data_IF_754680580354
#
_entry.id   IF_754680580354
#
_cell.length_a   1.000
_cell.length_b   1.000
_cell.length_c   1.000
_cell.angle_alpha   90.00
_cell.angle_beta   90.00
_cell.angle_gamma   90.00
#
_symmetry.space_group_name_H-M   'P 1'
#
loop_
_entity.id
_entity.type
_entity.pdbx_description
1 polymer ?
#
# COMPACT_ATOMS: atom_id res chain seq x y z
N UNK A 1 -88.31 23.52 -32.40
CA UNK A 1 -86.81 23.18 -32.71
C UNK A 1 -85.39 23.92 -31.98
N UNK A 2 -86.12 24.36 -30.32
CA UNK A 2 -84.94 24.67 -29.59
C UNK A 2 -84.46 23.77 -29.33
N UNK A 3 -84.49 22.50 -28.61
CA UNK A 3 -84.40 21.48 -27.96
C UNK A 3 -83.22 20.41 -28.76
N UNK A 4 -83.66 20.90 -29.81
CA UNK A 4 -81.98 19.82 -31.05
C UNK A 4 -80.99 20.64 -31.07
N UNK A 5 -81.21 22.14 -30.96
CA UNK A 5 -79.83 23.42 -31.07
C UNK A 5 -79.03 23.05 -29.40
N UNK A 6 -79.53 22.78 -28.47
CA UNK A 6 -78.98 22.93 -26.95
C UNK A 6 -78.03 21.41 -27.20
N UNK A 7 -78.68 20.35 -27.51
CA UNK A 7 -77.37 19.26 -27.79
C UNK A 7 -76.63 19.30 -28.43
N UNK A 8 -76.58 19.96 -29.43
CA UNK A 8 -75.42 20.28 -30.42
C UNK A 8 -74.83 20.96 -29.82
N UNK A 9 -74.68 22.28 -29.52
CA UNK A 9 -73.80 22.82 -28.39
C UNK A 9 -73.35 22.06 -27.25
N UNK A 10 -73.75 21.68 -26.63
CA UNK A 10 -73.16 20.67 -25.31
C UNK A 10 -72.50 19.68 -25.94
N UNK A 11 -72.45 19.06 -26.99
CA UNK A 11 -71.54 17.46 -27.50
C UNK A 11 -70.58 18.38 -28.26
N UNK A 12 -70.67 20.15 -28.93
CA UNK A 12 -69.33 20.69 -29.28
C UNK A 12 -68.31 20.71 -28.26
N UNK A 13 -69.10 21.31 -27.10
CA UNK A 13 -68.42 21.57 -25.89
C UNK A 13 -67.71 20.31 -25.07
N UNK A 14 -68.37 19.21 -25.35
CA UNK A 14 -67.54 18.21 -24.77
C UNK A 14 -66.42 17.65 -25.54
N UNK A 15 -65.93 17.53 -26.87
CA UNK A 15 -65.91 17.53 -27.98
C UNK A 15 -64.48 17.92 -27.47
N UNK A 16 -64.43 19.56 -27.48
CA UNK A 16 -63.65 20.32 -26.99
C UNK A 16 -62.57 20.22 -25.85
N UNK A 17 -63.33 19.76 -24.66
CA UNK A 17 -62.59 19.39 -23.37
C UNK A 17 -62.03 18.11 -23.52
N UNK A 18 -62.60 16.98 -24.55
CA UNK A 18 -62.20 15.34 -24.79
C UNK A 18 -60.72 16.15 -25.58
N UNK A 19 -60.82 17.07 -26.52
CA UNK A 19 -59.37 17.47 -27.40
C UNK A 19 -58.23 17.91 -26.14
N UNK A 20 -59.15 19.09 -25.91
CA UNK A 20 -57.95 19.82 -24.79
C UNK A 20 -57.22 18.46 -23.75
N UNK A 21 -57.93 17.84 -22.76
CA UNK A 21 -57.28 16.94 -22.77
C UNK A 21 -56.92 15.75 -23.17
N UNK A 22 -56.90 15.44 -24.66
CA UNK A 22 -55.85 14.54 -24.96
C UNK A 22 -54.49 15.46 -25.28
N UNK A 23 -54.73 16.67 -25.62
CA UNK A 23 -53.46 17.26 -25.93
C UNK A 23 -52.59 17.96 -25.01
N UNK A 24 -53.01 18.07 -23.63
CA UNK A 24 -52.55 17.61 -22.66
C UNK A 24 -51.85 16.71 -21.78
N UNK A 25 -52.44 15.61 -22.54
CA UNK A 25 -52.02 14.15 -22.10
C UNK A 25 -50.66 13.88 -22.96
N UNK A 26 -50.66 14.40 -24.42
CA UNK A 26 -49.71 14.32 -25.31
C UNK A 26 -48.42 15.21 -24.74
N UNK A 27 -48.80 16.26 -24.49
CA UNK A 27 -47.89 17.25 -23.83
C UNK A 27 -47.04 16.57 -22.52
N UNK A 28 -47.98 16.36 -21.72
CA UNK A 28 -47.48 15.90 -20.24
C UNK A 28 -46.51 14.44 -20.59
N UNK A 29 -47.19 13.51 -21.72
CA UNK A 29 -46.16 12.34 -21.78
C UNK A 29 -45.00 12.76 -22.35
N UNK A 30 -44.86 13.21 -23.33
CA UNK A 30 -43.48 14.33 -23.94
C UNK A 30 -42.38 14.95 -23.01
N UNK A 31 -43.40 15.83 -22.05
CA UNK A 31 -42.53 16.45 -20.93
C UNK A 31 -42.07 15.78 -19.66
N UNK A 32 -42.72 14.20 -19.55
CA UNK A 32 -42.02 13.63 -18.49
C UNK A 32 -40.79 12.34 -19.42
N UNK A 33 -41.36 12.02 -20.58
CA UNK A 33 -40.16 11.13 -21.51
C UNK A 33 -39.03 11.96 -21.74
N UNK A 34 -38.82 13.50 -21.81
CA UNK A 34 -37.74 14.16 -22.05
C UNK A 34 -37.36 14.39 -20.73
N UNK A 35 -37.65 14.89 -19.96
CA UNK A 35 -37.21 14.57 -18.27
C UNK A 35 -36.46 13.56 -17.95
N UNK A 36 -36.95 12.38 -18.04
CA UNK A 36 -36.70 10.84 -17.88
C UNK A 36 -35.59 10.48 -18.73
N UNK A 37 -35.51 10.87 -20.22
CA UNK A 37 -34.83 10.96 -21.17
C UNK A 37 -33.22 11.43 -20.27
N UNK A 38 -33.56 12.83 -20.15
CA UNK A 38 -32.59 14.03 -19.83
C UNK A 38 -31.73 13.17 -18.44
N UNK A 39 -32.93 12.96 -17.59
CA UNK A 39 -32.06 12.63 -16.50
C UNK A 39 -31.27 11.33 -16.19
N UNK A 40 -31.45 10.69 -17.49
CA UNK A 40 -30.39 8.94 -17.68
C UNK A 40 -29.15 9.26 -18.40
N UNK A 41 -29.51 10.50 -19.34
CA UNK A 41 -28.16 10.92 -20.14
C UNK A 41 -27.30 11.89 -19.60
N UNK A 42 -27.93 12.27 -18.12
CA UNK A 42 -27.17 13.54 -17.76
C UNK A 42 -26.04 11.94 -16.39
N UNK A 43 -26.47 11.11 -16.22
CA UNK A 43 -25.90 10.54 -15.10
C UNK A 43 -24.70 9.36 -15.89
N UNK A 44 -24.38 9.80 -16.62
CA UNK A 44 -23.27 8.48 -16.67
C UNK A 44 -22.25 8.56 -15.43
N UNK A 45 -22.58 7.40 -14.83
CA UNK A 45 -22.41 6.76 -13.84
C UNK A 45 -20.52 7.30 -13.74
N UNK A 46 -19.75 7.68 -12.44
CA UNK A 46 -19.03 8.31 -12.65
C UNK A 46 -18.24 7.72 -11.07
N UNK A 47 -17.25 6.79 -11.35
CA UNK A 47 -16.39 6.20 -9.95
C UNK A 47 -15.20 6.10 -10.46
N UNK A 48 -14.82 7.17 -9.51
CA UNK A 48 -13.29 7.72 -9.41
C UNK A 48 -13.10 7.34 -8.00
N UNK A 49 -11.96 6.03 -7.24
CA UNK A 49 -12.04 5.43 -6.31
C UNK A 49 -10.49 5.14 -6.08
N UNK A 50 -9.65 5.10 -4.99
CA UNK A 50 -8.24 4.26 -4.84
C UNK A 50 -8.78 3.51 -3.65
N UNK A 51 -7.72 2.30 -3.33
CA UNK A 51 -7.52 1.88 -2.26
C UNK A 51 -7.00 2.51 -0.95
N UNK A 52 -6.08 3.75 -1.28
CA UNK A 52 -5.44 4.55 -0.72
C UNK A 52 -5.61 5.93 -0.74
N UNK A 53 -6.61 5.87 -1.36
CA UNK A 53 -6.76 8.01 -1.40
C UNK A 53 -8.16 8.11 -1.47
N UNK A 54 -8.84 9.05 -0.72
CA UNK A 54 -10.05 9.55 -0.08
C UNK A 54 -10.33 10.49 -0.26
N UNK A 55 -11.67 11.06 -0.65
CA UNK A 55 -11.87 12.69 -0.76
C UNK A 55 -11.69 13.35 0.71
N UNK A 56 -11.91 12.34 1.92
CA UNK A 56 -11.81 13.26 2.89
C UNK A 56 -10.57 12.78 3.66
N UNK A 57 -9.21 12.87 2.45
CA UNK A 57 -7.97 12.76 2.84
C UNK A 57 -7.61 11.23 3.84
N UNK A 58 -7.62 10.24 3.18
CA UNK A 58 -7.25 8.28 3.92
C UNK A 58 -5.65 9.39 4.73
N UNK A 59 -6.13 8.87 5.94
CA UNK A 59 -4.65 8.73 6.55
C UNK A 59 -3.83 7.45 7.30
N UNK A 60 -2.43 7.56 6.52
CA UNK A 60 -2.05 5.85 7.17
C UNK A 60 -0.47 6.45 7.74
N UNK A 61 -0.49 5.77 8.75
CA UNK A 61 1.04 5.40 9.41
C UNK A 61 1.85 4.41 9.00
N UNK A 62 3.15 4.52 8.56
CA UNK A 62 3.78 3.10 8.29
C UNK A 62 4.84 3.02 9.85
N UNK A 63 4.55 2.31 10.23
CA UNK A 63 5.77 1.92 11.78
C UNK A 63 6.76 1.12 10.86
N UNK A 64 7.81 0.69 11.60
CA UNK A 64 9.22 0.10 11.47
C UNK A 64 10.11 0.55 10.32
N UNK A 65 9.61 1.36 9.75
CA UNK A 65 10.55 1.65 8.19
C UNK A 65 12.15 1.87 8.66
N UNK A 66 13.20 1.51 7.70
CA UNK A 66 14.36 1.12 8.09
C UNK A 66 15.03 2.48 7.54
N UNK A 67 14.98 3.69 7.45
CA UNK A 67 14.77 4.96 7.06
C UNK A 67 16.27 4.75 6.24
N UNK A 68 16.71 4.07 5.88
CA UNK A 68 17.79 3.62 4.87
C UNK A 68 17.23 2.88 3.51
N UNK A 69 16.33 2.05 3.50
CA UNK A 69 15.72 1.54 1.86
C UNK A 69 14.75 2.07 1.64
N UNK A 70 15.14 2.22 0.11
CA UNK A 70 13.74 3.01 -0.53
C UNK A 70 12.02 2.05 0.28
N UNK A 71 11.45 3.05 0.40
CA UNK A 71 9.48 2.61 0.62
C UNK A 71 8.96 2.71 -0.68
N UNK A 72 8.06 1.83 -1.50
CA UNK A 72 7.47 2.35 -2.39
C UNK A 72 5.96 2.10 -2.06
N UNK A 73 5.19 3.43 -2.19
CA UNK A 73 3.42 3.31 -2.04
C UNK A 73 3.18 2.91 -3.13
N UNK A 74 2.50 1.82 -3.02
CA UNK A 74 1.47 1.47 -4.69
C UNK A 74 0.23 1.92 -4.51
N UNK A 75 -0.06 2.38 -5.20
CA UNK A 75 -1.70 3.46 -5.01
C UNK A 75 -2.66 2.57 -6.61
N UNK A 76 -3.32 1.61 -5.81
CA UNK A 76 -4.71 1.16 -7.08
C UNK A 76 -5.57 2.28 -7.28
N UNK A 77 -5.84 2.78 -8.18
CA UNK A 77 -7.12 3.32 -9.01
C UNK A 77 -8.43 2.70 -9.44
N UNK A 78 -9.20 2.75 -9.31
CA UNK A 78 -10.12 2.31 -9.95
C UNK A 78 -11.91 3.42 -10.49
N UNK A 79 -12.22 2.07 -11.66
CA UNK A 79 -13.33 2.86 -11.60
C UNK A 79 -15.11 2.13 -12.04
N UNK A 80 -15.22 1.66 -10.51
CA UNK A 80 -15.87 0.79 -10.02
C UNK A 80 -15.88 0.90 -8.55
N UNK A 81 -17.89 1.39 -9.00
CA UNK A 81 -18.58 1.05 -6.87
C UNK A 81 -18.15 -0.19 -6.69
N UNK A 82 -18.72 -1.50 -6.84
CA UNK A 82 -18.81 -2.96 -7.08
C UNK A 82 -18.72 -3.43 -8.65
N UNK A 83 -18.41 -5.07 -8.29
CA UNK A 83 -18.70 -5.76 -9.89
C UNK A 83 -19.30 -5.45 -10.74
N UNK A 84 -20.88 -5.14 -10.68
CA UNK A 84 -21.72 -4.37 -11.77
C UNK A 84 -21.56 -3.40 -12.52
N UNK A 85 -21.62 -2.00 -11.13
CA UNK A 85 -21.19 -1.03 -11.40
C UNK A 85 -19.96 -0.25 -12.15
N UNK A 86 -19.74 -0.04 -12.86
CA UNK A 86 -18.85 0.29 -13.83
C UNK A 86 -19.13 1.43 -14.52
N UNK A 87 -17.75 2.32 -14.87
CA UNK A 87 -17.83 3.51 -15.65
C UNK A 87 -17.63 3.25 -16.79
N UNK A 88 -18.77 3.49 -18.02
CA UNK A 88 -18.44 2.92 -19.53
C UNK A 88 -17.08 3.94 -20.50
N UNK A 89 -16.61 4.89 -19.93
CA UNK A 89 -15.67 5.21 -19.96
C UNK A 89 -14.62 5.50 -20.00
N UNK A 90 -13.46 5.54 -20.67
CA UNK A 90 -11.78 6.07 -19.83
C UNK A 90 -12.05 7.04 -19.16
N UNK A 91 -11.53 7.27 -17.73
CA UNK A 91 -11.21 8.23 -17.00
C UNK A 91 -9.57 8.49 -16.73
N UNK A 92 -9.42 9.44 -17.44
CA UNK A 92 -8.05 10.51 -17.15
C UNK A 92 -7.90 11.16 -15.67
N UNK A 93 -6.65 11.11 -15.45
CA UNK A 93 -6.48 12.01 -14.00
C UNK A 93 -5.22 12.30 -13.74
N UNK A 94 -4.63 13.28 -13.40
CA UNK A 94 -3.25 13.69 -12.93
C UNK A 94 -3.08 13.40 -11.16
N UNK A 95 -1.84 13.70 -11.29
CA UNK A 95 -1.06 12.80 -9.78
C UNK A 95 -0.14 14.06 -9.63
N UNK A 96 -0.58 14.96 -7.95
CA UNK A 96 0.36 15.87 -7.12
C UNK A 96 0.79 14.97 -6.01
N UNK A 97 2.42 14.93 -5.67
CA UNK A 97 2.67 14.59 -4.18
C UNK A 97 3.15 16.19 -3.62
N UNK A 98 3.36 15.98 -2.38
CA UNK A 98 4.45 16.63 -1.52
C UNK A 98 5.55 15.80 -0.75
N UNK A 99 6.58 16.34 -0.44
CA UNK A 99 7.39 14.90 0.38
C UNK A 99 8.11 15.93 0.95
N UNK A 100 7.72 15.39 2.49
CA UNK A 100 9.22 16.18 3.64
C UNK A 100 10.44 16.34 3.30
N UNK A 101 11.48 17.27 3.36
CA UNK A 101 12.78 17.46 3.23
C UNK A 101 13.47 16.51 3.38
N UNK A 102 13.59 15.46 4.58
CA UNK A 102 14.05 14.36 4.42
C UNK A 102 14.39 12.68 3.78
N UNK A 103 13.69 13.90 2.53
CA UNK A 103 13.59 12.14 1.26
C UNK A 103 13.38 12.94 0.22
N UNK A 104 13.71 12.20 -0.78
CA UNK A 104 13.12 12.23 -2.09
C UNK A 104 12.29 11.30 -2.83
N UNK A 105 10.96 11.64 -3.18
CA UNK A 105 10.07 11.02 -3.32
C UNK A 105 9.96 11.35 -5.09
N UNK A 106 9.50 10.03 -5.84
CA UNK A 106 9.39 9.88 -6.77
C UNK A 106 8.07 9.11 -7.56
N UNK A 107 7.61 9.92 -8.39
CA UNK A 107 6.38 8.94 -9.15
C UNK A 107 6.88 8.37 -10.52
N UNK A 108 6.17 6.92 -10.31
CA UNK A 108 6.65 6.34 -11.65
C UNK A 108 5.62 6.76 -12.94
N UNK A 109 4.38 7.71 -12.59
CA UNK A 109 3.89 8.63 -13.70
C UNK A 109 3.22 9.57 -12.90
N UNK A 110 3.19 11.15 -13.72
CA UNK A 110 2.69 12.11 -13.34
C UNK A 110 1.00 12.23 -13.34
N UNK A 111 0.74 11.20 -14.70
CA UNK A 111 -0.79 11.31 -15.29
C UNK A 111 -0.93 9.98 -15.88
N UNK A 112 -2.46 9.38 -15.57
CA UNK A 112 -2.40 8.54 -15.56
C UNK A 112 -4.34 8.19 -16.24
N UNK A 113 -4.69 6.90 -16.84
CA UNK A 113 -6.11 6.91 -17.83
C UNK A 113 -6.57 4.86 -16.46
N UNK A 114 -7.25 5.60 -16.18
CA UNK A 114 -8.29 4.12 -16.29
C UNK A 114 -9.00 4.03 -16.89
N UNK A 115 -8.77 2.50 -17.82
CA UNK A 115 -9.54 1.97 -18.97
C UNK A 115 -10.67 1.60 -18.86
N UNK A 116 -12.15 1.88 -19.47
CA UNK A 116 -12.86 1.35 -19.56
C UNK A 116 -13.15 -0.03 -19.31
N UNK A 117 -12.03 -0.57 -19.68
CA UNK A 117 -12.01 -1.86 -20.68
C UNK A 117 -11.58 -2.67 -19.05
N UNK A 118 -10.54 -2.38 -18.15
CA UNK A 118 -9.61 -2.81 -17.09
C UNK A 118 -10.45 -2.48 -15.84
N UNK A 119 -10.73 -1.16 -15.75
CA UNK A 119 -11.38 -0.38 -14.76
C UNK A 119 -10.27 -0.45 -13.73
N UNK A 120 -9.11 -0.69 -13.69
CA UNK A 120 -8.37 -0.43 -13.08
C UNK A 120 -7.27 0.43 -13.99
N UNK A 121 -6.41 1.42 -12.52
CA UNK A 121 -4.57 1.72 -13.21
C UNK A 121 -3.89 1.33 -11.82
N UNK A 122 -2.52 1.64 -11.82
CA UNK A 122 -2.13 1.86 -11.05
C UNK A 122 -0.85 2.91 -10.98
N UNK A 123 -0.17 3.41 -9.83
CA UNK A 123 1.15 4.21 -10.40
C UNK A 123 1.89 3.60 -8.55
N UNK A 124 3.25 4.21 -8.28
CA UNK A 124 4.10 4.01 -7.76
C UNK A 124 4.56 5.45 -7.28
N UNK A 125 4.96 5.66 -6.01
CA UNK A 125 5.75 6.59 -5.09
C UNK A 125 6.60 5.87 -4.97
N UNK A 126 8.07 6.07 -4.67
CA UNK A 126 9.38 5.52 -3.95
C UNK A 126 9.62 6.45 -3.68
N UNK A 127 9.75 6.64 -2.46
CA UNK A 127 10.23 7.60 -1.10
C UNK A 127 11.96 7.50 -0.78
N UNK A 128 12.88 7.62 -0.84
CA UNK A 128 14.31 7.55 -0.69
C UNK A 128 14.83 8.40 0.05
N UNK A 129 15.49 8.14 1.67
CA UNK A 129 15.78 9.38 2.36
C UNK A 129 16.77 9.98 1.76
N UNK A 130 17.08 10.81 1.71
CA UNK A 130 18.56 11.66 1.67
C UNK A 130 18.96 11.92 2.61
N UNK A 131 19.23 12.01 3.32
CA UNK A 131 19.99 11.77 4.97
C UNK A 131 19.93 10.61 5.69
N UNK A 132 21.21 10.43 6.49
CA UNK A 132 20.91 9.41 7.73
C UNK A 132 19.60 10.05 8.68
N UNK A 133 18.41 9.11 8.55
CA UNK A 133 17.60 9.35 9.35
C UNK A 133 17.58 8.37 10.80
N UNK A 134 17.31 8.87 12.04
CA UNK A 134 16.96 8.45 13.09
C UNK A 134 16.05 8.21 13.84
N UNK A 135 15.64 7.11 14.78
CA UNK A 135 15.07 6.26 15.38
C UNK A 135 13.79 7.16 15.57
N UNK A 136 12.57 6.95 15.39
CA UNK A 136 11.56 8.02 15.68
C UNK A 136 11.47 9.13 14.73
N UNK A 137 12.33 9.09 13.90
CA UNK A 137 12.30 10.14 12.65
C UNK A 137 10.72 10.02 11.79
N UNK A 138 10.34 10.90 11.25
CA UNK A 138 9.07 10.59 10.48
C UNK A 138 9.24 11.04 8.82
N UNK A 139 9.34 10.40 7.74
CA UNK A 139 8.96 11.50 6.66
C UNK A 139 7.32 11.24 6.19
N UNK A 140 7.06 12.69 5.76
CA UNK A 140 5.44 12.51 5.41
C UNK A 140 5.65 13.12 3.95
N UNK A 141 4.39 12.04 3.65
CA UNK A 141 4.10 12.06 2.18
C UNK A 141 2.54 12.70 2.02
N UNK A 142 2.28 13.40 1.05
CA UNK A 142 0.69 13.38 0.64
C UNK A 142 0.86 13.18 -1.08
N UNK A 143 -0.31 12.75 -1.17
CA UNK A 143 -0.95 12.63 -2.79
C UNK A 143 -1.71 12.61 -3.28
N UNK A 144 -2.46 13.17 -4.05
CA UNK A 144 -3.59 14.04 -4.42
C UNK A 144 -3.63 13.29 -5.73
N UNK A 145 -4.64 12.40 -6.05
CA UNK A 145 -4.58 12.42 -7.55
C UNK A 145 -6.64 12.67 -8.38
N UNK A 146 -6.58 13.83 -9.02
CA UNK A 146 -7.78 14.90 -9.40
C UNK A 146 -7.79 14.13 -11.14
N UNK A 147 -9.25 13.42 -11.26
CA UNK A 147 -10.05 13.66 -12.97
C UNK A 147 -10.12 14.68 -13.70
N UNK A 148 -9.57 14.09 -14.72
CA UNK A 148 -9.45 15.28 -15.81
C UNK A 148 -10.66 14.73 -17.04
N UNK A 149 -11.31 13.75 -16.69
CA UNK A 149 -12.34 13.29 -17.82
C UNK A 149 -13.48 13.80 -17.39
N UNK A 150 -14.30 13.79 -17.90
CA UNK A 150 -15.77 14.51 -17.86
C UNK A 150 -16.60 15.31 -16.43
N UNK A 151 -16.28 14.68 -14.92
CA UNK A 151 -16.06 15.08 -13.75
C UNK A 151 -14.91 15.54 -12.92
N UNK A 152 -14.77 16.74 -12.49
CA UNK A 152 -13.41 16.91 -11.47
C UNK A 152 -13.72 16.45 -10.32
N UNK A 153 -12.97 15.14 -10.18
CA UNK A 153 -12.76 14.87 -8.43
C UNK A 153 -11.58 14.74 -8.18
N UNK A 154 -11.25 14.57 -7.20
CA UNK A 154 -9.96 14.90 -6.30
C UNK A 154 -10.05 14.34 -5.17
N UNK A 155 -9.38 13.20 -4.91
CA UNK A 155 -8.85 12.35 -3.51
C UNK A 155 -7.33 12.44 -3.50
N UNK A 156 -7.33 12.51 -1.55
CA UNK A 156 -6.16 12.12 -1.37
C UNK A 156 -5.59 11.50 -0.57
N UNK A 157 -4.18 11.17 0.01
CA UNK A 157 -3.92 10.21 0.68
C UNK A 157 -2.71 10.98 1.76
N UNK A 158 -2.71 10.84 3.21
CA UNK A 158 -1.32 11.16 3.87
C UNK A 158 -0.76 10.03 4.59
N UNK A 159 0.32 9.81 4.17
CA UNK A 159 1.40 8.84 4.52
C UNK A 159 2.47 9.35 5.50
N UNK A 160 2.40 8.81 6.83
CA UNK A 160 3.27 9.01 7.24
C UNK A 160 4.68 8.00 7.75
N UNK A 161 5.47 8.10 7.53
CA UNK A 161 6.61 6.92 7.47
C UNK A 161 7.20 6.94 8.63
N UNK A 162 7.96 6.31 9.54
CA UNK A 162 8.31 6.66 10.97
C UNK A 162 9.18 5.24 11.09
N UNK A 163 10.24 5.60 11.42
CA UNK A 163 11.52 5.13 11.31
C UNK A 163 11.39 4.32 12.40
N UNK A 164 11.79 3.14 12.85
CA UNK A 164 11.86 1.86 13.68
C UNK A 164 12.67 1.98 14.65
N UNK A 165 11.71 1.69 15.79
CA UNK A 165 12.47 1.78 16.99
C UNK A 165 13.61 0.96 17.35
N UNK A 166 14.42 0.96 17.76
CA UNK A 166 16.21 0.58 18.31
C UNK A 166 16.57 -0.14 17.40
N UNK A 167 16.90 0.64 16.72
CA UNK A 167 18.85 0.13 15.82
C UNK A 167 18.42 -1.19 14.94
N UNK A 168 16.73 -1.59 14.37
CA UNK A 168 16.35 -2.50 13.65
C UNK A 168 15.08 -2.08 13.61
N UNK A 169 14.97 -2.47 11.96
CA UNK A 169 13.43 -2.32 11.10
C UNK A 169 13.29 -3.54 10.39
N UNK A 170 12.67 -4.01 10.14
CA UNK A 170 12.48 -5.11 8.82
C UNK A 170 11.23 -5.00 8.01
N UNK A 171 11.48 -5.40 6.76
CA UNK A 171 9.63 -5.52 5.86
C UNK A 171 10.07 -7.08 5.49
N UNK A 172 8.57 -7.53 5.11
CA UNK A 172 8.55 -8.66 4.35
C UNK A 172 7.79 -8.32 3.12
N UNK A 173 8.50 -8.49 2.05
CA UNK A 173 8.14 -8.77 0.63
C UNK A 173 7.18 -9.56 0.30
N UNK A 174 6.13 -9.75 -0.48
CA UNK A 174 5.33 -11.35 -0.68
C UNK A 174 4.77 -10.78 -1.82
N UNK A 175 4.46 -11.77 -2.96
CA UNK A 175 3.30 -11.61 -3.84
C UNK A 175 2.71 -12.98 -3.67
N UNK A 176 1.04 -12.30 -3.76
CA UNK A 176 0.13 -13.80 -4.29
C UNK A 176 0.40 -14.63 -4.54
N UNK A 177 0.09 -16.01 -4.83
CA UNK A 177 0.52 -17.21 -5.44
C UNK A 177 1.97 -17.06 -6.01
N UNK A 178 3.00 -16.80 -5.57
CA UNK A 178 4.38 -17.29 -5.23
C UNK A 178 4.70 -17.88 -4.04
N UNK A 179 5.53 -18.56 -4.08
CA UNK A 179 5.29 -19.78 -3.25
C UNK A 179 6.85 -19.14 -1.94
N UNK A 180 6.98 -17.92 -2.35
CA UNK A 180 8.00 -17.84 -1.26
C UNK A 180 8.17 -16.37 -1.39
N UNK A 181 8.24 -16.24 -0.26
CA UNK A 181 8.57 -14.29 0.34
C UNK A 181 10.23 -13.99 0.54
N UNK A 182 10.26 -12.47 1.13
CA UNK A 182 11.43 -11.85 1.68
C UNK A 182 11.49 -11.27 2.70
N UNK A 183 12.35 -11.92 3.55
CA UNK A 183 12.60 -10.72 4.80
C UNK A 183 13.59 -10.13 4.54
N UNK A 184 13.80 -8.75 4.81
CA UNK A 184 14.80 -7.92 4.59
C UNK A 184 14.78 -7.82 5.89
N UNK A 185 15.70 -7.08 7.09
CA UNK A 185 15.86 -7.09 7.85
C UNK A 185 17.29 -6.07 7.77
N UNK A 186 17.04 -4.34 8.67
CA UNK A 186 18.19 -3.43 8.57
C UNK A 186 18.62 -3.15 9.78
N UNK A 187 19.86 -3.06 9.97
CA UNK A 187 20.44 -2.41 11.22
C UNK A 187 20.87 -0.87 10.64
N UNK A 188 20.45 -0.63 11.68
CA UNK A 188 20.65 1.72 11.56
C UNK A 188 21.93 1.74 12.23
N UNK A 189 22.11 1.20 13.15
CA UNK A 189 23.43 1.77 13.93
C UNK A 189 24.35 1.77 13.19
N UNK A 190 25.08 2.78 13.59
CA UNK A 190 26.40 3.26 12.69
C UNK A 190 27.79 2.73 13.93
N UNK A 191 27.45 2.15 14.56
CA UNK A 191 28.86 1.55 15.63
C UNK A 191 28.92 0.00 15.73
N UNK A 192 29.91 -0.49 15.86
CA UNK A 192 30.20 -1.56 16.44
C UNK A 192 30.32 -1.53 18.27
N UNK A 193 29.86 -2.21 18.75
CA UNK A 193 30.68 -3.23 20.05
C UNK A 193 31.43 -3.72 20.34
N UNK A 194 32.20 -4.00 21.00
CA UNK A 194 33.64 -4.87 21.47
C UNK A 194 32.99 -5.85 22.64
N UNK A 195 32.95 -7.25 21.87
CA UNK A 195 32.64 -8.43 22.52
C UNK A 195 33.40 -9.32 23.47
N UNK A 196 34.87 -8.84 22.84
CA UNK A 196 35.96 -9.43 23.70
C UNK A 196 36.91 -8.58 23.60
N UNK A 197 37.63 -8.21 24.74
CA UNK A 197 38.45 -6.86 24.39
C UNK A 197 39.81 -7.41 24.05
N UNK A 198 40.38 -6.76 23.25
CA UNK A 198 41.81 -6.81 22.64
C UNK A 198 42.78 -5.48 22.14
N UNK A 199 43.63 -5.61 22.97
CA UNK A 199 44.56 -4.18 22.45
C UNK A 199 44.23 -2.99 23.63
N UNK A 200 44.04 -1.65 23.23
CA UNK A 200 43.60 -1.10 24.06
C UNK A 200 41.90 -1.10 23.80
N UNK A 201 41.19 -1.84 23.25
CA UNK A 201 39.46 -1.60 23.20
C UNK A 201 39.04 -2.69 24.14
N UNK A 202 37.83 -2.22 25.20
CA UNK A 202 37.50 -3.12 26.43
C UNK A 202 35.98 -3.41 25.86
N UNK A 203 35.80 -4.39 26.76
CA UNK A 203 34.09 -5.10 26.49
C UNK A 203 33.29 -3.87 26.70
N UNK A 204 32.22 -3.95 25.69
CA UNK A 204 31.07 -2.87 25.57
C UNK A 204 32.12 -1.70 25.10
N UNK A 205 32.82 -1.62 24.69
CA UNK A 205 33.12 0.04 24.19
C UNK A 205 32.49 0.13 22.94
N UNK A 206 31.83 1.20 22.40
CA UNK A 206 31.61 1.30 21.31
C UNK A 206 32.73 1.91 19.75
N UNK A 207 33.11 1.43 19.03
CA UNK A 207 33.53 1.39 17.97
C UNK A 207 33.05 2.28 16.58
N UNK A 208 33.13 3.15 16.14
CA UNK A 208 32.61 3.55 14.65
C UNK A 208 33.03 2.44 13.36
N UNK A 209 32.14 2.82 12.32
CA UNK A 209 32.31 1.41 11.52
C UNK A 209 34.20 2.38 10.94
N UNK A 210 34.81 2.71 10.67
CA UNK A 210 36.26 3.42 10.58
C UNK A 210 36.95 2.77 11.17
N UNK A 211 36.72 3.09 12.32
CA UNK A 211 37.65 2.03 13.06
C UNK A 211 37.64 0.68 13.45
N UNK A 212 36.25 -0.32 12.93
CA UNK A 212 36.71 -1.04 12.74
C UNK A 212 36.76 -2.08 11.29
N UNK A 213 36.71 -0.77 10.14
CA UNK A 213 37.05 -1.05 9.17
C UNK A 213 38.41 -1.94 9.12
N UNK A 214 38.91 -0.91 9.89
CA UNK A 214 40.77 -0.57 10.19
C UNK A 214 41.22 -1.71 10.94
N UNK A 215 40.11 -2.73 11.88
CA UNK A 215 40.91 -3.96 12.30
C UNK A 215 41.23 -5.20 11.34
N UNK A 216 41.98 -5.77 11.55
CA UNK A 216 42.43 -7.17 11.71
C UNK A 216 40.99 -8.18 11.56
N UNK A 217 41.04 -9.23 10.84
CA UNK A 217 39.40 -10.31 10.69
C UNK A 217 39.43 -10.57 12.17
N UNK A 218 40.71 -11.06 13.07
CA UNK A 218 40.66 -11.42 13.55
C UNK A 218 40.06 -10.66 14.97
N UNK A 219 40.49 -9.13 14.82
CA UNK A 219 39.74 -8.54 16.19
C UNK A 219 38.26 -7.95 15.42
N UNK A 220 37.97 -7.89 14.39
CA UNK A 220 36.73 -7.67 13.95
C UNK A 220 35.41 -9.18 14.53
N UNK A 221 36.01 -10.50 14.26
CA UNK A 221 35.27 -11.28 15.21
C UNK A 221 34.88 -10.99 16.29
N UNK A 222 35.74 -9.95 17.14
CA UNK A 222 35.82 -9.89 18.34
C UNK A 222 34.51 -8.84 18.80
N UNK A 223 34.21 -8.30 17.75
CA UNK A 223 33.08 -7.15 17.49
C UNK A 223 31.86 -7.60 16.63
N UNK A 224 30.58 -6.68 17.38
CA UNK A 224 29.42 -6.69 16.70
C UNK A 224 28.65 -5.40 16.72
N UNK A 225 28.01 -5.57 15.63
CA UNK A 225 26.90 -4.42 15.64
C UNK A 225 25.70 -4.51 16.14
N UNK A 226 24.59 -5.60 15.71
CA UNK A 226 23.26 -5.86 16.08
C UNK A 226 23.49 -7.42 16.24
N UNK A 227 22.98 -8.20 17.16
CA UNK A 227 22.94 -9.38 16.84
C UNK A 227 21.14 -9.50 16.90
N UNK A 228 20.70 -10.30 15.88
CA UNK A 228 19.13 -10.31 15.59
C UNK A 228 18.14 -12.16 15.97
N UNK A 229 17.58 -12.35 17.09
CA UNK A 229 16.76 -13.33 16.50
C UNK A 229 15.63 -13.77 16.12
N UNK A 230 15.62 -14.31 15.03
CA UNK A 230 14.09 -13.89 14.39
C UNK A 230 13.06 -15.39 14.62
N UNK A 231 11.98 -15.48 15.25
CA UNK A 231 10.86 -16.39 15.76
C UNK A 231 10.06 -15.89 14.48
N UNK A 232 9.74 -17.52 13.67
CA UNK A 232 8.69 -17.80 12.93
C UNK A 232 7.67 -19.25 13.09
N UNK A 233 7.03 -19.06 12.80
CA UNK A 233 5.49 -20.28 12.81
C UNK A 233 5.88 -21.29 11.11
N UNK A 234 6.63 -22.68 11.52
CA UNK A 234 7.38 -23.46 10.55
C UNK A 234 5.94 -24.12 9.72
N UNK A 235 4.57 -24.02 10.41
CA UNK A 235 3.38 -24.51 9.73
C UNK A 235 2.52 -23.20 8.91
N UNK A 236 3.48 -22.14 8.87
CA UNK A 236 3.08 -20.87 7.73
C UNK A 236 3.80 -20.74 6.87
N UNK A 237 5.55 -20.78 7.14
CA UNK A 237 6.73 -20.50 6.54
C UNK A 237 8.02 -21.46 6.97
N UNK A 238 8.51 -21.25 6.12
CA UNK A 238 9.95 -22.52 6.58
C UNK A 238 11.04 -21.65 5.54
N UNK A 239 11.89 -21.60 6.37
CA UNK A 239 13.11 -20.97 5.88
C UNK A 239 14.05 -21.59 4.70
N UNK A 240 14.35 -21.01 3.68
CA UNK A 240 15.22 -21.43 2.83
C UNK A 240 16.48 -21.43 2.98
N UNK A 241 16.76 -22.81 3.62
CA UNK A 241 18.36 -23.04 3.83
C UNK A 241 19.10 -23.20 2.34
N UNK A 242 19.25 -23.24 1.37
CA UNK A 242 20.02 -22.49 0.16
C UNK A 242 20.48 -21.32 -0.03
N UNK A 243 18.92 -20.13 0.96
CA UNK A 243 19.69 -18.71 0.61
C UNK A 243 21.42 -18.20 1.47
N UNK A 244 21.58 -17.31 0.64
CA UNK A 244 23.09 -16.51 0.39
C UNK A 244 23.53 -16.54 2.15
N UNK A 245 22.22 -15.69 2.61
CA UNK A 245 22.89 -15.38 4.17
C UNK A 245 22.50 -16.60 4.98
N UNK A 246 22.00 -17.91 5.12
CA UNK A 246 22.05 -19.29 5.74
C UNK A 246 23.11 -19.84 6.69
N UNK A 247 24.44 -19.23 6.00
CA UNK A 247 25.56 -19.33 6.31
C UNK A 247 26.14 -18.50 7.30
N UNK A 248 25.28 -17.19 7.58
CA UNK A 248 25.50 -16.14 8.53
C UNK A 248 25.12 -16.66 9.58
N UNK A 249 23.79 -17.74 10.12
CA UNK A 249 23.14 -18.11 10.72
C UNK A 249 23.86 -18.75 12.20
N UNK A 250 24.36 -18.24 13.34
CA UNK A 250 25.14 -18.62 14.28
C UNK A 250 24.50 -19.63 15.40
N UNK A 251 23.05 -19.50 15.62
CA UNK A 251 22.04 -19.99 16.40
C UNK A 251 20.69 -20.46 15.38
N UNK A 252 20.63 -21.50 15.76
CA UNK A 252 19.05 -22.22 15.48
C UNK A 252 18.27 -22.71 16.46
N UNK A 253 16.98 -22.70 16.44
CA UNK A 253 16.28 -23.37 17.26
C UNK A 253 15.13 -24.22 16.36
N UNK A 254 15.29 -25.37 16.50
CA UNK A 254 13.64 -26.55 15.91
C UNK A 254 12.40 -27.08 16.83
N UNK A 255 11.38 -26.84 16.36
CA UNK A 255 10.18 -27.86 16.62
C UNK A 255 10.13 -29.10 15.87
N UNK A 256 9.14 -29.61 16.70
CA UNK A 256 8.52 -30.63 15.80
C UNK A 256 7.50 -30.68 15.63
N UNK A 257 6.79 -30.72 14.25
CA UNK A 257 5.39 -30.71 14.35
C UNK A 257 5.01 -31.94 12.89
N UNK A 258 3.48 -33.13 13.76
CA UNK A 258 3.50 -34.34 13.02
C UNK A 258 5.23 -35.25 13.03
N UNK A 259 5.49 -35.15 14.01
CA UNK A 259 6.75 -35.87 14.24
C UNK A 259 7.77 -35.75 12.74
N UNK A 260 7.87 -34.30 13.00
CA UNK A 260 9.09 -34.17 11.71
C UNK A 260 9.64 -32.89 12.61
N UNK A 261 11.03 -32.57 12.12
CA UNK A 261 11.67 -31.84 12.41
C UNK A 261 11.47 -30.58 11.78
N UNK A 262 11.86 -29.26 12.13
CA UNK A 262 11.62 -27.94 11.65
C UNK A 262 12.04 -26.62 12.35
N UNK A 263 12.98 -25.52 11.60
CA UNK A 263 13.57 -24.45 12.56
C UNK A 263 12.33 -23.82 12.44
N UNK A 264 11.95 -22.98 13.66
CA UNK A 264 11.36 -22.01 14.18
C UNK A 264 11.76 -21.04 14.73
N UNK A 265 13.14 -21.03 14.85
CA UNK A 265 14.30 -19.57 14.87
C UNK A 265 15.55 -19.70 14.82
N UNK A 266 15.96 -18.41 14.27
CA UNK A 266 17.43 -18.61 13.97
C UNK A 266 18.03 -17.12 14.63
N UNK A 267 19.55 -17.02 14.71
CA UNK A 267 19.81 -16.01 15.32
C UNK A 267 21.12 -15.65 14.54
N UNK A 268 21.09 -14.30 14.01
CA UNK A 268 22.66 -14.29 13.02
C UNK A 268 22.87 -12.26 13.50
N UNK A 269 24.09 -12.10 13.21
CA UNK A 269 24.78 -10.75 12.99
C UNK A 269 24.25 -10.36 11.80
N UNK A 270 24.14 -8.70 12.39
CA UNK A 270 23.79 -7.69 11.53
C UNK A 270 24.84 -6.49 11.18
N UNK A 271 25.60 -6.46 10.27
CA UNK A 271 26.63 -5.46 10.34
C UNK A 271 25.99 -3.72 10.40
N UNK A 272 26.80 -2.83 10.62
CA UNK A 272 26.59 -1.40 10.97
C UNK A 272 26.22 -0.95 9.88
N UNK A 273 24.72 -0.39 9.45
CA UNK A 273 24.15 0.27 8.67
C UNK A 273 24.09 -0.42 7.10
N UNK A 274 23.71 -1.94 7.62
CA UNK A 274 23.80 -2.98 6.44
C UNK A 274 21.99 -3.87 6.93
N UNK A 275 21.80 -4.27 5.91
CA UNK A 275 20.23 -5.27 5.64
C UNK A 275 21.34 -6.52 5.31
N UNK A 276 20.44 -7.79 5.75
CA UNK A 276 19.98 -9.26 5.32
C UNK A 276 18.67 -9.40 4.52
N UNK A 277 18.96 -10.24 3.95
CA UNK A 277 17.85 -10.52 2.96
C UNK A 277 17.63 -12.15 3.44
N UNK A 278 16.89 -12.56 3.66
CA UNK A 278 16.41 -14.36 4.38
C UNK A 278 15.17 -14.25 3.21
N UNK A 279 14.77 -15.48 2.72
CA UNK A 279 13.53 -16.12 1.83
C UNK A 279 13.50 -17.27 2.31
N UNK A 280 12.07 -17.19 2.51
CA UNK A 280 10.97 -18.42 3.46
C UNK A 280 10.74 -18.78 2.26
N UNK A 281 9.93 -19.84 2.00
CA UNK A 281 9.00 -20.69 1.43
C UNK A 281 7.36 -20.62 1.89
N UNK A 282 6.33 -20.59 1.76
CA UNK A 282 5.14 -20.05 1.71
C UNK A 282 4.75 -21.66 1.98
N UNK A 283 3.54 -21.73 3.31
CA UNK A 283 3.05 -22.86 3.77
C UNK A 283 1.71 -22.79 2.47
N UNK A 284 0.86 -21.51 2.77
CA UNK A 284 -0.18 -21.82 1.66
C UNK A 284 0.09 -19.89 0.15
N UNK A 285 0.16 -20.88 -0.30
CA UNK A 285 0.88 -19.85 -1.28
C UNK A 285 -0.68 -18.65 -1.53
N UNK A 286 -1.67 -18.80 -1.43
CA UNK A 286 -2.63 -17.82 -1.35
C UNK A 286 -2.74 -16.59 -0.54
N UNK A 287 -2.27 -16.79 0.94
CA UNK A 287 -1.44 -15.67 1.62
C UNK A 287 -0.64 -14.67 1.00
N UNK A 288 -0.87 -13.84 1.41
CA UNK A 288 -0.18 -12.39 1.21
C UNK A 288 0.50 -11.80 2.49
N UNK A 289 1.92 -11.93 2.90
CA UNK A 289 2.38 -12.11 4.09
C UNK A 289 3.15 -10.34 4.13
N UNK A 290 3.22 -9.34 2.89
CA UNK A 290 3.50 -8.39 3.26
C UNK A 290 3.30 -7.46 3.98
N UNK A 291 4.83 -7.16 4.87
CA UNK A 291 4.79 -6.61 6.16
C UNK A 291 5.94 -4.76 6.18
N UNK A 292 5.96 -4.00 6.70
CA UNK A 292 4.98 -3.40 6.82
C UNK A 292 3.23 -3.07 6.14
N UNK A 293 2.04 -3.44 6.40
CA UNK A 293 0.98 -3.55 5.67
C UNK A 293 -0.29 -3.15 6.49
N UNK A 294 -1.28 -1.88 6.40
CA UNK A 294 -2.58 -1.31 7.11
C UNK A 294 -3.29 -2.96 6.99
N UNK A 295 -3.06 -4.23 6.74
CA UNK A 295 -3.88 -5.06 6.81
C UNK A 295 -3.45 -6.49 7.47
N UNK A 296 -2.06 -6.49 7.47
CA UNK A 296 -1.19 -7.70 7.82
C UNK A 296 -0.62 -7.47 9.17
N UNK A 297 -0.37 -8.47 9.86
CA UNK A 297 0.17 -8.67 11.18
C UNK A 297 1.70 -9.13 10.78
N UNK A 298 2.53 -8.65 11.53
CA UNK A 298 4.02 -9.56 10.77
C UNK A 298 4.19 -11.06 11.38
N UNK A 299 4.46 -11.52 10.18
CA UNK A 299 4.35 -13.42 9.86
C UNK A 299 5.43 -13.40 10.57
N UNK A 300 6.70 -13.06 10.99
CA UNK A 300 8.14 -12.78 12.14
C UNK A 300 7.86 -12.18 13.24
N UNK A 301 8.69 -12.56 14.34
CA UNK A 301 8.48 -11.57 16.04
C UNK A 301 10.33 -11.01 15.52
N UNK A 302 10.65 -10.47 15.47
CA UNK A 302 12.07 -9.99 15.51
C UNK A 302 12.39 -9.14 16.67
N UNK A 303 13.88 -10.07 17.41
CA UNK A 303 13.99 -9.49 18.94
C UNK A 303 15.75 -8.92 18.77
N UNK A 304 16.03 -7.52 18.93
CA UNK A 304 17.43 -7.21 19.12
C UNK A 304 18.15 -8.09 20.31
N UNK A 305 19.22 -8.29 20.02
CA UNK A 305 20.15 -9.16 21.99
C UNK A 305 21.13 -8.00 21.46
#
# INVERSE_FOLDING_TARGET
MQKRSYKKKQIIILLGIILCMFSFLIAFGRYVTNNINNFFLRSKEFYFYSDKLAANKAVFQIENWSGVDDYTITVNMNSRKNNIQVASYDIGYDIKYTCSDNAICQLSKTSGVISKDSNSDFFNLTITPNRQLETGDKVIVEIEATSTTNYVKTIKGKFTLVVGQENLTYQVTDEKAKPYMNLRITNTLSYYVVKQSFGDYSVNQKIDIDTYLALSDENRAKCYSSIVTIDFAPEKILLDITNENYKNIIESTTTFINGKKYINSITLPIDAISSVDLRFYKVDVSKDYTYPNLKNDSIVKITAN
#
